data_IF_712042780056
#
_entry.id   IF_712042780056
#
_cell.length_a   1.000
_cell.length_b   1.000
_cell.length_c   1.000
_cell.angle_alpha   90.00
_cell.angle_beta   90.00
_cell.angle_gamma   90.00
#
_symmetry.space_group_name_H-M   'P 1'
#
loop_
_entity.id
_entity.type
_entity.pdbx_description
1 polymer ?
#
# COMPACT_ATOMS: atom_id res chain seq x y z
N UNK A 1 10.89 3.05 -19.79
CA UNK A 1 10.02 3.10 -18.33
C UNK A 1 10.24 4.02 -17.48
N UNK A 2 9.14 4.93 -16.99
CA UNK A 2 9.78 5.83 -15.82
C UNK A 2 10.50 5.07 -14.50
N UNK A 3 11.52 4.54 -14.72
CA UNK A 3 12.38 3.69 -14.13
C UNK A 3 12.41 3.70 -12.25
N UNK A 4 11.16 4.24 -11.35
CA UNK A 4 11.23 4.68 -10.13
C UNK A 4 9.90 4.20 -9.93
N UNK A 5 8.80 3.79 -10.19
CA UNK A 5 7.55 3.65 -9.35
C UNK A 5 7.12 2.66 -8.84
N UNK A 6 8.28 1.04 -9.21
CA UNK A 6 7.99 0.06 -8.48
C UNK A 6 9.04 0.08 -8.66
N UNK A 7 9.15 -1.72 -7.57
CA UNK A 7 10.56 -2.72 -6.71
C UNK A 7 10.92 -3.34 -8.20
N UNK A 8 12.43 -4.03 -7.66
CA UNK A 8 13.26 -4.79 -8.82
C UNK A 8 12.32 -6.10 -8.66
N UNK A 9 11.65 -6.42 -7.81
CA UNK A 9 10.60 -7.68 -7.56
C UNK A 9 9.51 -7.46 -8.66
N UNK A 10 8.60 -6.03 -8.89
CA UNK A 10 7.34 -5.82 -9.51
C UNK A 10 7.77 -5.27 -10.77
N UNK A 11 9.44 -5.09 -11.06
CA UNK A 11 9.51 -4.67 -12.45
C UNK A 11 9.77 -6.27 -13.39
N UNK A 12 10.47 -6.94 -12.37
CA UNK A 12 10.80 -8.76 -12.87
C UNK A 12 8.92 -8.95 -13.04
N UNK A 13 8.45 -9.05 -12.07
CA UNK A 13 6.76 -9.55 -12.53
C UNK A 13 5.90 -8.87 -13.77
N UNK A 14 6.08 -7.46 -13.94
CA UNK A 14 6.07 -7.00 -15.02
C UNK A 14 6.47 -7.45 -16.35
N UNK A 15 7.75 -7.43 -16.67
CA UNK A 15 7.95 -8.39 -17.72
C UNK A 15 7.58 -9.58 -18.14
N UNK A 16 7.38 -10.43 -17.18
CA UNK A 16 7.17 -11.47 -17.39
C UNK A 16 5.81 -11.93 -17.77
N UNK A 17 4.69 -10.73 -17.09
CA UNK A 17 3.29 -11.16 -17.26
C UNK A 17 3.20 -10.64 -18.74
N UNK A 18 4.44 -9.50 -19.04
CA UNK A 18 4.06 -8.70 -20.39
C UNK A 18 4.72 -9.79 -21.61
N UNK A 19 5.24 -10.42 -21.30
CA UNK A 19 6.14 -11.58 -22.24
C UNK A 19 4.81 -12.66 -22.72
N UNK A 20 4.63 -13.35 -21.28
CA UNK A 20 3.46 -14.08 -21.06
C UNK A 20 2.44 -13.87 -22.22
N UNK A 21 1.43 -12.33 -22.00
CA UNK A 21 0.58 -12.28 -22.81
C UNK A 21 0.77 -11.93 -24.15
N UNK A 22 2.46 -11.56 -24.93
CA UNK A 22 2.84 -11.55 -25.84
C UNK A 22 3.02 -13.07 -26.92
N UNK A 23 3.70 -13.92 -25.92
CA UNK A 23 3.57 -15.52 -26.17
C UNK A 23 2.31 -15.75 -26.42
N UNK A 24 1.26 -15.34 -25.93
CA UNK A 24 0.00 -15.69 -26.57
C UNK A 24 -0.91 -15.19 -27.30
N UNK A 25 -0.39 -14.18 -28.17
CA UNK A 25 -0.74 -13.55 -29.24
C UNK A 25 -1.16 -12.42 -28.87
N UNK A 26 -1.20 -11.58 -27.67
CA UNK A 26 -1.65 -10.22 -26.89
C UNK A 26 -1.09 -9.44 -28.20
N UNK A 27 -1.40 -8.41 -28.55
CA UNK A 27 -0.52 -6.83 -28.72
C UNK A 27 0.29 -6.46 -27.81
N UNK A 28 1.23 -5.83 -27.52
CA UNK A 28 2.56 -5.04 -27.14
C UNK A 28 1.36 -4.47 -25.69
N UNK A 29 0.54 -3.56 -26.55
CA UNK A 29 0.10 -2.37 -25.72
C UNK A 29 -1.17 -3.33 -24.72
N UNK A 30 -1.57 -4.15 -25.00
CA UNK A 30 -2.26 -5.27 -24.17
C UNK A 30 -1.81 -5.58 -23.23
N UNK A 31 -0.75 -6.44 -23.66
CA UNK A 31 0.20 -6.98 -22.53
C UNK A 31 0.76 -6.17 -21.90
N UNK A 32 1.32 -4.76 -22.00
CA UNK A 32 1.58 -3.89 -21.14
C UNK A 32 0.48 -3.46 -20.14
N UNK A 33 -0.69 -3.51 -20.38
CA UNK A 33 -1.69 -3.23 -19.93
C UNK A 33 -1.79 -4.15 -18.82
N UNK A 34 -2.19 -5.28 -19.18
CA UNK A 34 -2.37 -6.70 -18.12
C UNK A 34 -1.21 -6.72 -17.13
N UNK A 35 0.03 -6.31 -17.76
CA UNK A 35 0.79 -6.50 -16.85
C UNK A 35 1.26 -5.29 -15.41
N UNK A 36 0.77 -4.56 -16.00
CA UNK A 36 0.98 -2.92 -15.41
C UNK A 36 -0.50 -3.02 -14.16
N UNK A 37 -1.34 -3.31 -14.53
CA UNK A 37 -2.78 -3.55 -13.68
C UNK A 37 -2.60 -4.89 -12.79
N UNK A 38 -1.79 -5.75 -13.17
CA UNK A 38 -1.97 -7.20 -12.34
C UNK A 38 -0.76 -6.39 -11.06
N UNK A 39 0.39 -5.74 -11.77
CA UNK A 39 1.23 -5.59 -10.60
C UNK A 39 0.98 -4.45 -9.63
N UNK A 40 0.23 -3.37 -10.47
CA UNK A 40 -0.37 -2.39 -9.32
C UNK A 40 -1.21 -3.35 -8.26
N UNK A 41 -2.03 -4.21 -8.54
CA UNK A 41 -3.17 -4.82 -7.93
C UNK A 41 -2.36 -5.84 -6.51
N UNK A 42 -0.87 -6.54 -7.02
CA UNK A 42 -0.40 -6.97 -6.00
C UNK A 42 0.18 -6.28 -5.25
N UNK A 43 0.93 -5.03 -6.03
CA UNK A 43 0.99 -3.35 -4.79
C UNK A 43 -0.18 -3.13 -3.63
N UNK A 44 -1.56 -3.48 -4.20
CA UNK A 44 -2.30 -2.91 -3.25
C UNK A 44 -2.38 -3.76 -2.12
N UNK A 45 -2.32 -4.98 -2.64
CA UNK A 45 -2.20 -6.52 -1.56
C UNK A 45 -1.55 -6.22 -0.82
N UNK A 46 0.17 -5.77 -1.07
CA UNK A 46 1.00 -5.92 -0.37
C UNK A 46 0.97 -4.80 0.84
N UNK A 47 0.69 -3.93 0.28
CA UNK A 47 1.05 -2.53 1.16
C UNK A 47 1.85 -2.42 0.47
N UNK A 48 2.21 -1.69 -0.74
CA UNK A 48 3.37 -1.63 -1.24
C UNK A 48 3.49 -0.09 -2.17
N UNK A 49 1.77 0.55 -2.08
CA UNK A 49 1.63 1.84 -2.61
C UNK A 49 1.48 3.05 -1.83
N UNK A 50 1.90 3.96 -2.19
CA UNK A 50 2.37 5.12 -1.63
C UNK A 50 1.02 5.47 -0.45
N UNK A 51 -0.13 4.85 -0.13
CA UNK A 51 -1.29 5.34 0.59
C UNK A 51 -1.29 3.97 1.22
N UNK A 52 -0.67 2.74 0.94
CA UNK A 52 -0.72 1.81 1.99
C UNK A 52 0.55 1.54 3.01
N UNK A 53 0.67 3.03 3.61
CA UNK A 53 1.35 2.97 5.24
C UNK A 53 0.38 2.33 6.24
N UNK A 54 0.09 0.87 6.01
CA UNK A 54 -0.26 0.42 7.36
C UNK A 54 0.69 -0.74 8.00
N UNK A 55 1.80 -0.41 7.73
CA UNK A 55 2.94 -0.99 8.62
C UNK A 55 2.23 -0.93 10.10
N UNK A 56 1.91 -2.10 10.21
CA UNK A 56 1.82 -2.79 11.58
C UNK A 56 1.06 -2.43 12.81
N UNK A 57 0.40 -1.47 12.65
CA UNK A 57 -0.80 -0.41 13.72
C UNK A 57 -1.56 0.18 12.71
N UNK A 58 -2.84 0.94 13.76
CA UNK A 58 -3.46 2.17 13.49
C UNK A 58 -3.03 3.05 13.20
N UNK A 59 -3.51 4.10 12.19
CA UNK A 59 -2.78 5.19 11.36
C UNK A 59 -3.47 6.04 12.89
N UNK A 60 -2.85 7.35 13.02
CA UNK A 60 -2.57 8.44 14.18
C UNK A 60 -4.47 8.69 14.09
N UNK A 61 -4.60 8.99 12.13
CA UNK A 61 -6.30 9.72 12.70
C UNK A 61 -6.90 7.89 13.41
N UNK A 62 -6.69 6.98 12.93
CA UNK A 62 -7.26 5.71 13.73
C UNK A 62 -7.52 6.23 15.19
N UNK A 63 -6.52 6.00 15.67
CA UNK A 63 -5.96 6.22 17.17
C UNK A 63 -6.76 7.50 17.80
N UNK A 64 -6.80 8.49 16.83
CA UNK A 64 -7.81 9.63 16.80
C UNK A 64 -9.12 9.21 17.42
N UNK A 65 -9.34 9.11 16.37
CA UNK A 65 -10.79 8.71 16.07
C UNK A 65 -11.32 7.91 17.58
N UNK A 66 -10.78 6.79 17.67
CA UNK A 66 -10.90 5.88 19.15
C UNK A 66 -10.50 6.45 20.46
N UNK A 67 -9.23 6.91 20.32
CA UNK A 67 -9.69 8.33 21.68
C UNK A 67 -10.62 9.28 21.91
N UNK A 68 -11.07 9.41 20.24
CA UNK A 68 -12.48 10.67 20.73
C UNK A 68 -13.40 9.72 21.08
N UNK A 69 -13.90 8.51 20.74
CA UNK A 69 -14.77 7.86 20.82
C UNK A 69 -15.10 7.34 22.28
N UNK A 70 -13.58 7.34 23.13
CA UNK A 70 -13.39 6.87 24.51
C UNK A 70 -13.45 8.04 25.12
N UNK A 71 -13.34 9.42 25.33
CA UNK A 71 -13.70 10.49 25.50
C UNK A 71 -11.92 10.61 26.32
N UNK A 72 -11.17 9.83 25.70
CA UNK A 72 -9.35 10.35 26.15
C UNK A 72 -9.28 11.92 25.89
N UNK A 73 -9.27 12.71 27.04
CA UNK A 73 -8.80 14.00 27.10
C UNK A 73 -7.12 14.23 26.46
N UNK A 74 -6.98 15.73 26.29
CA UNK A 74 -5.65 15.62 25.58
C UNK A 74 -5.18 14.86 24.34
N UNK A 75 -5.93 14.00 23.89
CA UNK A 75 -5.90 13.22 22.30
C UNK A 75 -5.21 14.19 21.71
N UNK A 76 -5.66 15.25 21.29
CA UNK A 76 -5.22 16.57 19.89
C UNK A 76 -4.03 16.88 20.39
N UNK A 77 -3.34 17.12 20.98
CA UNK A 77 -1.97 16.74 21.67
C UNK A 77 -0.84 15.46 21.30
N UNK A 78 -1.38 14.80 21.57
CA UNK A 78 -0.96 13.21 21.64
C UNK A 78 -0.78 12.76 20.46
N UNK A 79 0.56 12.47 20.37
CA UNK A 79 1.02 11.82 19.02
C UNK A 79 0.55 10.29 18.54
N UNK A 80 1.46 9.59 17.34
CA UNK A 80 0.79 8.39 17.13
C UNK A 80 1.21 7.45 18.47
N UNK A 81 2.34 7.56 19.16
CA UNK A 81 2.18 6.01 20.00
C UNK A 81 1.96 7.10 21.21
N UNK A 82 1.83 8.07 22.01
CA UNK A 82 0.91 8.47 23.07
C UNK A 82 -0.44 7.78 22.67
N UNK A 83 -1.19 7.82 21.56
CA UNK A 83 -2.27 7.34 21.73
C UNK A 83 -2.40 6.33 21.15
N UNK A 84 -1.68 5.23 21.02
CA UNK A 84 -1.86 3.90 21.02
C UNK A 84 -1.48 3.62 22.40
N UNK A 85 -0.45 4.26 23.29
CA UNK A 85 -0.24 3.93 24.56
C UNK A 85 -1.57 4.52 25.44
N UNK A 86 -2.12 5.74 25.44
CA UNK A 86 -3.35 5.80 25.97
C UNK A 86 -4.81 5.33 25.90
N UNK A 87 -4.47 3.92 24.88
CA UNK A 87 -5.64 3.28 24.12
C UNK A 87 -5.33 1.90 24.19
N UNK A 88 -4.00 1.72 25.19
CA UNK A 88 -3.71 -0.14 25.68
C UNK A 88 -3.34 -0.56 24.46
N UNK A 89 -2.18 0.02 23.80
CA UNK A 89 -1.82 -0.52 22.63
C UNK A 89 -0.40 -0.71 22.29
N UNK A 90 0.00 -0.38 23.36
CA UNK A 90 1.53 -0.17 23.64
C UNK A 90 2.44 -1.44 23.75
#
# INVERSE_FOLDING_TARGET
>A
MPQQAWSDKRERQYEDIKKSERDRGRSEKRAEQIAAATVNKTRAEHGETKGSRSGGGKTRDQLYDEARRRNIDGRSKMNKQELADALGRG
#
